data_IF_232855068484
#
_entry.id   IF_232855068484
#
_cell.length_a   1.000
_cell.length_b   1.000
_cell.length_c   1.000
_cell.angle_alpha   90.00
_cell.angle_beta   90.00
_cell.angle_gamma   90.00
#
_symmetry.space_group_name_H-M   'P 1'
#
loop_
_entity.id
_entity.type
_entity.pdbx_description
1 polymer ?
#
# COMPACT_ATOMS: atom_id res chain seq x y z
N UNK A 1 -3.03 22.37 -40.50
CA UNK A 1 -2.83 21.68 -39.73
C UNK A 1 -1.82 20.85 -39.82
N UNK A 2 -0.31 20.32 -39.10
CA UNK A 2 0.58 19.07 -39.82
C UNK A 2 0.01 18.17 -39.74
N UNK A 3 -0.24 16.97 -40.61
CA UNK A 3 -0.78 16.04 -40.43
C UNK A 3 0.65 15.25 -39.99
N UNK A 4 0.31 14.10 -38.64
CA UNK A 4 1.08 13.53 -37.82
C UNK A 4 1.18 12.25 -38.30
N UNK A 5 2.29 12.07 -39.31
CA UNK A 5 1.89 10.46 -39.80
C UNK A 5 1.82 9.45 -38.42
N UNK A 6 0.80 8.61 -38.57
CA UNK A 6 0.98 7.78 -37.72
C UNK A 6 1.00 6.54 -37.88
N UNK A 7 1.89 5.75 -37.39
CA UNK A 7 2.59 4.50 -37.89
C UNK A 7 2.18 3.40 -36.74
N UNK A 8 1.06 2.58 -37.81
CA UNK A 8 0.25 1.74 -37.04
C UNK A 8 1.09 0.51 -36.41
N UNK A 9 0.74 -0.25 -35.19
CA UNK A 9 1.82 -1.05 -34.69
C UNK A 9 0.82 -2.21 -33.92
N UNK A 10 1.01 -3.74 -33.78
CA UNK A 10 -0.26 -4.67 -33.81
C UNK A 10 0.07 -4.58 -31.78
N UNK A 11 -1.40 -4.29 -31.41
CA UNK A 11 -1.73 -3.98 -30.02
C UNK A 11 -1.23 -5.23 -29.10
N UNK A 12 -0.52 -6.42 -29.51
CA UNK A 12 0.29 -7.02 -28.64
C UNK A 12 1.73 -6.90 -28.20
N UNK A 13 1.89 -6.17 -29.67
CA UNK A 13 3.32 -5.63 -29.93
C UNK A 13 3.54 -3.87 -28.75
N UNK A 14 2.95 -3.53 -29.32
CA UNK A 14 2.30 -2.18 -28.54
C UNK A 14 2.22 -2.13 -27.03
N UNK A 15 1.22 -3.33 -26.34
CA UNK A 15 1.49 -3.73 -24.91
C UNK A 15 2.77 -4.12 -24.46
N UNK A 16 3.26 -5.08 -25.17
CA UNK A 16 4.45 -5.71 -24.61
C UNK A 16 5.92 -4.67 -24.79
N UNK A 17 5.77 -3.84 -25.40
CA UNK A 17 6.69 -2.43 -25.58
C UNK A 17 6.45 -1.66 -23.88
N UNK A 18 5.05 -1.20 -24.02
CA UNK A 18 5.22 -0.16 -22.91
C UNK A 18 5.00 -0.92 -21.66
N UNK A 19 4.84 -2.20 -20.94
CA UNK A 19 4.94 -3.18 -20.53
C UNK A 19 6.31 -3.50 -19.85
N UNK A 20 7.27 -3.04 -20.67
CA UNK A 20 8.82 -3.09 -20.60
C UNK A 20 9.56 -2.02 -19.98
N UNK A 21 8.42 -0.61 -20.29
CA UNK A 21 9.35 0.70 -19.67
C UNK A 21 8.63 0.45 -17.92
N UNK A 22 7.57 -0.50 -17.56
CA UNK A 22 7.02 0.00 -16.14
C UNK A 22 7.84 -0.79 -15.21
N UNK A 23 9.01 0.04 -14.38
CA UNK A 23 9.67 -0.72 -13.41
C UNK A 23 9.70 -1.40 -12.72
N UNK A 24 8.18 -1.21 -11.64
CA UNK A 24 7.83 -1.78 -10.43
C UNK A 24 7.09 -2.79 -10.67
N UNK A 25 7.30 -4.34 -10.50
CA UNK A 25 6.58 -5.50 -11.12
C UNK A 25 5.04 -5.17 -10.47
N UNK A 26 4.52 -4.76 -9.04
CA UNK A 26 3.35 -4.47 -9.24
C UNK A 26 2.48 -3.44 -9.93
N UNK A 27 2.96 -2.50 -10.10
CA UNK A 27 2.27 -1.65 -11.21
C UNK A 27 2.43 -2.47 -11.93
N UNK A 28 3.12 -2.97 -13.19
CA UNK A 28 3.25 -3.64 -14.28
C UNK A 28 2.32 -4.30 -14.22
N UNK A 29 2.16 -5.28 -13.16
CA UNK A 29 0.76 -6.29 -12.96
C UNK A 29 -0.75 -5.46 -12.93
N UNK A 30 -0.63 -4.08 -12.53
CA UNK A 30 -1.88 -3.48 -12.24
C UNK A 30 -2.48 -2.93 -13.87
N UNK A 31 -1.17 -2.60 -14.81
CA UNK A 31 -1.56 -1.99 -15.98
C UNK A 31 -1.90 -3.35 -16.96
N UNK A 32 -0.85 -3.99 -16.81
CA UNK A 32 -1.49 -5.53 -17.25
C UNK A 32 -2.43 -6.05 -17.78
N UNK A 33 -3.37 -6.07 -15.99
CA UNK A 33 -4.88 -6.61 -16.71
C UNK A 33 -5.59 -5.68 -17.07
N UNK A 34 -5.73 -4.54 -17.33
CA UNK A 34 -6.67 -4.06 -18.02
C UNK A 34 -5.91 -4.08 -19.72
N UNK A 35 -4.92 -3.85 -20.18
CA UNK A 35 -4.05 -3.92 -21.20
C UNK A 35 -4.40 -5.31 -21.89
N UNK A 36 -4.24 -6.44 -20.92
CA UNK A 36 -4.41 -7.58 -21.66
C UNK A 36 -5.60 -8.06 -21.79
N UNK A 37 -6.70 -7.34 -21.33
CA UNK A 37 -8.26 -7.80 -21.22
C UNK A 37 -8.33 -6.93 -22.70
N UNK A 38 -7.48 -5.76 -22.91
CA UNK A 38 -8.27 -5.32 -24.21
C UNK A 38 -7.61 -6.14 -25.09
N UNK A 39 -6.22 -6.43 -25.09
CA UNK A 39 -6.36 -7.21 -26.43
C UNK A 39 -7.15 -8.15 -26.67
N UNK A 40 -7.49 -9.15 -25.51
CA UNK A 40 -8.73 -10.52 -25.57
C UNK A 40 -9.92 -9.91 -26.57
N UNK A 41 -10.15 -8.84 -26.27
CA UNK A 41 -11.35 -8.13 -26.84
C UNK A 41 -10.99 -7.86 -28.76
N UNK A 42 -9.99 -6.93 -28.34
CA UNK A 42 -9.96 -6.49 -29.84
C UNK A 42 -9.52 -6.99 -30.90
N UNK A 43 -8.46 -8.51 -30.09
CA UNK A 43 -7.32 -9.01 -30.79
C UNK A 43 -5.96 -8.83 -31.29
N UNK A 44 -5.32 -9.46 -31.05
CA UNK A 44 -3.86 -9.29 -30.98
C UNK A 44 -3.13 -8.72 -32.11
N UNK A 45 -3.88 -8.73 -32.88
CA UNK A 45 -3.31 -8.09 -34.60
C UNK A 45 -4.01 -6.48 -34.85
N UNK A 46 -4.63 -6.46 -34.11
CA UNK A 46 -5.79 -4.70 -33.92
C UNK A 46 -4.44 -3.90 -33.97
N UNK A 47 -4.67 -3.18 -35.41
CA UNK A 47 -3.78 -1.81 -35.57
C UNK A 47 -4.13 -1.02 -34.67
N UNK A 48 -3.10 -0.31 -33.81
CA UNK A 48 -3.35 1.09 -32.61
C UNK A 48 -3.56 2.27 -33.17
N UNK A 49 -3.54 2.10 -34.65
CA UNK A 49 -3.67 3.44 -35.18
C UNK A 49 -5.44 4.05 -35.85
N UNK A 50 -5.80 2.08 -35.86
CA UNK A 50 -6.82 2.20 -35.99
C UNK A 50 -8.02 1.96 -34.83
N UNK A 51 -7.43 1.91 -34.01
CA UNK A 51 -8.28 1.71 -32.92
C UNK A 51 -9.35 2.93 -32.60
N UNK A 52 -10.57 2.92 -32.87
CA UNK A 52 -11.56 4.02 -33.28
C UNK A 52 -11.74 4.37 -31.30
N UNK A 53 -11.91 5.94 -31.11
CA UNK A 53 -12.06 6.17 -30.11
C UNK A 53 -13.66 6.06 -29.32
N UNK A 54 -14.77 5.82 -30.01
CA UNK A 54 -16.17 5.31 -29.60
C UNK A 54 -16.04 4.05 -29.12
N UNK A 55 -15.54 3.12 -30.24
CA UNK A 55 -15.21 1.84 -29.91
C UNK A 55 -14.49 1.52 -28.38
N UNK A 56 -13.61 2.17 -28.43
CA UNK A 56 -12.62 2.10 -27.38
C UNK A 56 -13.46 2.98 -25.89
N UNK A 57 -14.07 3.32 -25.87
CA UNK A 57 -14.69 4.12 -24.97
C UNK A 57 -16.05 3.53 -24.29
N UNK A 58 -16.43 2.56 -25.60
CA UNK A 58 -17.88 2.10 -24.94
C UNK A 58 -17.28 0.84 -24.56
N UNK A 59 -16.29 0.17 -25.33
CA UNK A 59 -15.70 -1.32 -24.48
C UNK A 59 -15.23 -0.89 -22.92
N UNK A 60 -14.56 0.22 -22.72
CA UNK A 60 -14.18 0.70 -21.54
C UNK A 60 -15.51 0.31 -20.90
N UNK A 61 -16.50 0.99 -20.94
CA UNK A 61 -17.87 1.19 -20.02
C UNK A 61 -18.54 -0.01 -20.22
N UNK A 62 -18.56 -1.17 -20.90
CA UNK A 62 -18.63 -2.46 -20.62
C UNK A 62 -17.57 -3.15 -20.27
N UNK A 63 -16.90 -3.00 -19.93
CA UNK A 63 -16.04 -3.91 -19.09
C UNK A 63 -15.77 -3.59 -18.06
N UNK A 64 -15.73 -2.16 -17.33
CA UNK A 64 -15.88 -1.65 -16.04
C UNK A 64 -16.84 -0.58 -15.57
N UNK A 65 -17.71 -0.25 -16.38
CA UNK A 65 -18.95 0.04 -16.20
C UNK A 65 -19.75 0.33 -14.81
N UNK A 66 -19.71 -0.77 -14.19
CA UNK A 66 -20.60 -1.24 -12.92
C UNK A 66 -19.75 -1.70 -12.05
N UNK A 67 -18.17 -1.48 -12.72
CA UNK A 67 -16.99 -1.76 -11.26
C UNK A 67 -16.96 -0.30 -10.10
N UNK A 68 -16.73 -0.73 -9.29
CA UNK A 68 -16.27 -0.08 -7.72
C UNK A 68 -15.63 1.55 -8.41
N UNK A 69 -15.61 2.66 -7.99
CA UNK A 69 -15.30 3.69 -8.37
C UNK A 69 -13.52 3.88 -8.14
N UNK A 70 -13.27 3.26 -7.51
CA UNK A 70 -11.92 2.51 -6.97
C UNK A 70 -11.31 1.77 -8.14
N UNK A 71 -11.94 0.97 -8.64
CA UNK A 71 -11.16 -0.19 -9.83
C UNK A 71 -11.65 0.24 -11.04
N UNK A 72 -12.82 1.21 -11.47
CA UNK A 72 -12.99 1.70 -12.60
C UNK A 72 -11.37 2.93 -12.68
N UNK A 73 -11.38 3.82 -11.70
CA UNK A 73 -9.97 4.61 -11.64
C UNK A 73 -9.03 4.46 -11.70
N UNK A 74 -8.60 3.23 -11.31
CA UNK A 74 -7.14 2.35 -11.96
C UNK A 74 -7.21 1.65 -13.03
N UNK A 75 -8.06 1.04 -13.78
CA UNK A 75 -8.40 0.72 -14.97
C UNK A 75 -7.84 1.95 -15.96
N UNK A 76 -8.86 2.54 -16.03
CA UNK A 76 -8.84 3.80 -16.43
C UNK A 76 -7.23 4.81 -16.40
N UNK A 77 -6.91 4.72 -15.08
CA UNK A 77 -5.48 5.56 -15.32
C UNK A 77 -4.31 4.43 -16.08
N UNK A 78 -4.19 3.49 -15.62
CA UNK A 78 -3.88 2.16 -16.43
C UNK A 78 -3.82 2.47 -17.73
N UNK A 79 -4.62 2.46 -18.82
CA UNK A 79 -5.09 2.60 -20.04
C UNK A 79 -4.47 3.84 -20.59
N UNK A 80 -4.89 5.25 -19.96
CA UNK A 80 -4.47 5.97 -20.04
C UNK A 80 -2.81 6.37 -20.26
N UNK A 81 -2.31 5.82 -19.64
CA UNK A 81 -0.62 5.75 -19.45
C UNK A 81 -0.67 5.49 -20.33
N UNK A 82 -0.76 4.40 -20.62
CA UNK A 82 -0.32 3.68 -22.12
C UNK A 82 -1.04 4.06 -23.50
N UNK A 83 -1.90 4.29 -23.27
CA UNK A 83 -2.07 5.49 -24.74
C UNK A 83 -1.62 6.74 -24.72
N UNK A 84 -1.21 7.46 -23.87
CA UNK A 84 -0.17 8.29 -23.35
C UNK A 84 0.83 8.14 -24.09
N UNK A 85 2.29 7.21 -23.96
CA UNK A 85 2.71 6.08 -24.50
C UNK A 85 3.06 6.07 -25.77
N UNK A 86 1.92 5.68 -26.34
CA UNK A 86 1.84 4.67 -27.71
C UNK A 86 1.53 6.09 -28.59
N UNK A 87 0.65 7.40 -27.64
CA UNK A 87 0.68 8.68 -29.23
C UNK A 87 2.20 9.55 -28.46
N UNK A 88 3.12 9.46 -27.58
CA UNK A 88 4.13 9.78 -27.72
C UNK A 88 5.05 9.03 -28.96
N UNK A 89 5.52 7.55 -29.16
CA UNK A 89 5.51 6.86 -30.03
C UNK A 89 5.16 7.02 -31.87
N UNK A 90 3.87 7.71 -31.46
CA UNK A 90 2.91 8.04 -32.82
C UNK A 90 2.64 6.88 -33.31
N UNK A 91 2.18 6.14 -32.33
CA UNK A 91 1.21 4.36 -33.10
C UNK A 91 0.29 4.55 -32.75
N UNK A 92 -0.72 5.60 -32.55
CA UNK A 92 -1.79 6.52 -31.97
C UNK A 92 -2.04 8.16 -32.28
N UNK A 93 -3.02 8.17 -32.58
CA UNK A 93 -3.26 10.05 -33.51
C UNK A 93 -3.92 10.48 -32.31
N UNK A 94 -4.91 10.23 -31.79
CA UNK A 94 -5.55 10.33 -30.39
C UNK A 94 -6.34 9.82 -29.06
N UNK A 95 -6.24 10.33 -28.03
CA UNK A 95 -6.51 9.75 -26.71
C UNK A 95 -8.23 8.83 -26.80
N UNK A 96 -8.31 7.72 -27.03
CA UNK A 96 -9.74 7.30 -27.17
C UNK A 96 -10.65 7.26 -25.84
N UNK A 97 -9.82 7.50 -24.94
CA UNK A 97 -10.45 7.85 -23.56
C UNK A 97 -10.84 9.25 -23.36
N UNK A 98 -10.47 10.34 -24.24
CA UNK A 98 -10.26 11.63 -23.79
C UNK A 98 -12.16 12.07 -23.22
N UNK A 99 -13.10 11.00 -23.29
CA UNK A 99 -14.53 11.57 -22.87
C UNK A 99 -14.75 10.78 -21.45
N UNK A 100 -13.93 9.79 -21.19
CA UNK A 100 -14.22 8.72 -20.09
C UNK A 100 -13.55 10.02 -19.19
N UNK A 101 -14.37 10.14 -17.52
CA UNK A 101 -13.67 10.80 -16.76
C UNK A 101 -13.75 10.16 -15.31
N UNK A 102 -12.49 10.20 -14.66
CA UNK A 102 -12.84 9.58 -13.01
C UNK A 102 -13.92 9.92 -12.50
N UNK A 103 -13.77 8.74 -11.85
CA UNK A 103 -15.00 8.95 -11.09
C UNK A 103 -15.16 9.21 -9.81
N UNK A 104 -16.04 10.31 -8.36
CA UNK A 104 -15.59 10.46 -7.59
C UNK A 104 -15.07 9.48 -6.63
N UNK A 105 -14.22 9.17 -5.85
CA UNK A 105 -13.72 8.24 -4.84
C UNK A 105 -14.49 8.50 -3.30
N UNK A 106 -15.81 8.08 -2.85
CA UNK A 106 -16.40 8.61 -1.87
C UNK A 106 -14.63 8.47 -0.60
N UNK A 107 -14.49 9.30 0.25
CA UNK A 107 -13.26 9.43 0.98
C UNK A 107 -14.02 8.74 2.33
N UNK A 108 -13.63 6.98 2.41
CA UNK A 108 -14.22 6.79 3.38
C UNK A 108 -13.34 6.79 5.12
N UNK A 109 -13.59 8.21 5.71
CA UNK A 109 -12.93 8.47 6.80
C UNK A 109 -12.93 7.38 8.08
N UNK A 110 -13.58 6.33 7.82
CA UNK A 110 -14.22 5.27 9.11
C UNK A 110 -13.34 4.04 9.38
N UNK A 111 -11.90 4.70 8.09
CA UNK A 111 -10.99 3.52 7.96
C UNK A 111 -10.17 3.23 9.07
N UNK A 112 -10.03 4.11 9.94
CA UNK A 112 -9.30 3.80 11.04
C UNK A 112 -10.15 3.28 12.33
N UNK A 113 -9.57 2.22 12.89
CA UNK A 113 -9.47 1.48 14.16
C UNK A 113 -9.70 2.27 15.15
N UNK A 114 -10.69 2.32 15.96
CA UNK A 114 -10.90 3.64 17.29
C UNK A 114 -9.49 2.66 18.06
N UNK A 115 -9.40 3.86 19.19
CA UNK A 115 -8.15 3.29 20.40
C UNK A 115 -8.65 2.16 20.92
N UNK A 116 -10.37 1.55 21.34
CA UNK A 116 -10.79 0.43 21.94
C UNK A 116 -10.83 -0.92 21.35
N UNK A 117 -11.26 -0.49 19.64
CA UNK A 117 -10.51 -1.96 19.05
C UNK A 117 -9.46 -1.88 18.15
N UNK A 118 -8.34 -1.21 18.82
CA UNK A 118 -6.83 -1.56 18.59
C UNK A 118 -6.48 -2.13 19.92
N UNK A 119 -6.98 -1.97 21.04
CA UNK A 119 -6.56 -2.11 21.90
C UNK A 119 -7.45 -3.70 22.52
N UNK A 120 -8.53 -3.94 22.24
CA UNK A 120 -9.49 -5.68 21.48
C UNK A 120 -8.34 -6.28 20.93
N UNK A 121 -8.01 -5.81 19.41
CA UNK A 121 -6.84 -6.28 18.62
C UNK A 121 -5.85 -7.06 18.93
N UNK A 122 -4.98 -6.14 19.38
CA UNK A 122 -3.77 -5.83 20.39
C UNK A 122 -3.41 -6.89 21.58
N UNK A 123 -5.01 -7.44 22.25
CA UNK A 123 -5.02 -7.75 23.58
C UNK A 123 -5.47 -9.70 22.67
N UNK A 124 -6.07 -10.05 21.55
CA UNK A 124 -6.25 -11.16 20.99
C UNK A 124 -5.25 -12.31 21.76
N UNK A 125 -5.93 -13.39 21.92
CA UNK A 125 -5.11 -14.74 22.06
C UNK A 125 -4.41 -15.49 20.77
N UNK A 126 -3.17 -14.76 20.28
CA UNK A 126 -2.38 -15.43 18.95
C UNK A 126 -0.92 -15.19 19.00
N UNK A 127 -0.75 -16.53 18.12
CA UNK A 127 0.67 -16.48 18.39
C UNK A 127 1.37 -15.11 18.30
N UNK A 128 2.43 -15.59 19.51
CA UNK A 128 3.93 -14.02 19.21
C UNK A 128 4.02 -13.53 18.34
N UNK A 129 4.22 -14.09 17.02
CA UNK A 129 4.65 -13.79 15.64
C UNK A 129 3.80 -13.04 15.05
N UNK A 130 2.30 -12.99 15.08
CA UNK A 130 0.79 -11.88 15.01
C UNK A 130 1.51 -10.69 15.40
N UNK A 131 1.69 -11.06 16.99
CA UNK A 131 0.59 -10.20 17.88
C UNK A 131 2.45 -9.06 18.19
N UNK A 132 3.35 -9.31 17.71
CA UNK A 132 4.74 -8.75 17.14
C UNK A 132 4.52 -8.07 16.47
N UNK A 133 4.24 -8.49 14.76
CA UNK A 133 4.10 -7.98 13.26
C UNK A 133 3.05 -6.94 13.79
N UNK A 134 1.45 -6.87 14.19
CA UNK A 134 0.71 -6.32 14.87
C UNK A 134 1.04 -5.00 15.81
N UNK A 135 0.96 -5.44 16.50
CA UNK A 135 2.09 -4.50 17.24
C UNK A 135 2.86 -3.46 16.82
N UNK A 136 3.59 -3.54 16.15
CA UNK A 136 5.14 -3.06 15.46
C UNK A 136 3.96 -2.51 14.49
N UNK A 137 3.32 -2.86 13.69
CA UNK A 137 2.93 -2.14 12.11
C UNK A 137 1.89 -1.11 12.90
N UNK A 138 1.24 -1.26 14.33
CA UNK A 138 0.70 0.15 14.43
C UNK A 138 1.44 0.90 15.24
N UNK A 139 2.55 1.01 15.52
CA UNK A 139 3.47 1.45 17.03
C UNK A 139 4.30 2.31 15.57
N UNK A 140 4.62 1.87 14.96
CA UNK A 140 5.22 2.46 13.47
C UNK A 140 4.93 3.49 12.60
N UNK A 141 3.49 2.87 12.06
CA UNK A 141 2.77 3.24 11.00
C UNK A 141 3.64 2.81 10.00
N UNK A 142 4.43 1.90 9.75
CA UNK A 142 5.12 1.41 8.72
C UNK A 142 4.55 0.75 7.75
N UNK A 143 4.47 0.40 6.15
CA UNK A 143 3.65 -0.53 5.45
C UNK A 143 4.01 -2.04 5.43
N UNK A 144 3.02 -2.41 5.76
CA UNK A 144 3.33 -3.46 6.37
C UNK A 144 4.48 -4.66 5.14
N UNK A 145 4.75 -4.30 4.04
CA UNK A 145 5.86 -5.17 3.39
C UNK A 145 7.07 -4.89 3.87
N UNK A 146 7.43 -3.30 4.36
CA UNK A 146 8.28 -2.77 4.78
C UNK A 146 8.64 -3.56 6.05
N UNK A 147 8.19 -3.80 6.94
CA UNK A 147 8.17 -4.64 8.04
C UNK A 147 8.55 -5.99 7.93
N UNK A 148 7.86 -6.88 6.67
CA UNK A 148 7.36 -7.87 6.01
C UNK A 148 9.36 -8.36 5.56
N UNK A 149 9.41 -7.32 4.99
CA UNK A 149 10.76 -7.39 4.29
C UNK A 149 12.37 -7.07 5.28
N UNK A 150 11.86 -6.86 6.68
CA UNK A 150 12.90 -6.79 7.93
C UNK A 150 13.78 -7.65 7.30
N UNK A 151 14.96 -7.97 8.04
CA UNK A 151 16.18 -8.92 8.71
C UNK A 151 16.55 -8.92 9.86
N UNK A 152 17.11 -9.63 10.58
CA UNK A 152 17.20 -9.31 11.88
C UNK A 152 18.74 -8.75 12.19
N UNK A 153 19.16 -8.15 11.19
CA UNK A 153 20.18 -7.20 11.41
C UNK A 153 20.21 -5.76 10.97
N UNK A 154 18.83 -5.59 10.88
CA UNK A 154 18.21 -4.27 10.43
C UNK A 154 17.63 -3.50 11.59
N UNK A 155 17.15 -4.52 12.49
CA UNK A 155 17.44 -4.20 13.93
C UNK A 155 18.08 -3.33 14.80
N UNK A 156 17.57 -2.57 15.36
CA UNK A 156 18.37 -1.76 16.68
C UNK A 156 17.54 -1.77 17.44
N UNK A 157 17.39 -2.86 18.19
CA UNK A 157 16.12 -2.74 19.78
C UNK A 157 16.93 -2.46 20.79
N UNK A 158 17.92 -2.11 21.68
CA UNK A 158 18.59 -0.79 21.99
C UNK A 158 18.19 0.29 21.94
N UNK A 159 17.97 0.73 20.50
CA UNK A 159 17.38 2.17 20.41
C UNK A 159 15.91 2.19 19.41
N UNK A 160 15.55 0.77 19.73
CA UNK A 160 13.93 0.84 19.38
C UNK A 160 13.71 1.28 18.10
N UNK A 161 14.38 0.89 17.21
CA UNK A 161 13.89 1.33 15.70
C UNK A 161 14.46 0.15 14.26
N UNK A 162 14.77 0.27 13.66
CA UNK A 162 14.64 -0.73 12.63
C UNK A 162 15.31 0.29 11.19
N UNK A 163 15.93 -0.45 9.84
CA UNK A 163 16.03 0.50 8.87
C UNK A 163 15.57 -0.23 7.92
N UNK A 164 14.81 0.27 6.99
CA UNK A 164 13.17 0.02 5.70
C UNK A 164 13.70 0.12 4.66
N UNK A 165 13.16 -0.39 3.95
CA UNK A 165 13.21 0.00 2.18
C UNK A 165 12.13 0.41 1.79
N UNK A 166 11.87 1.91 1.76
CA UNK A 166 10.70 2.62 1.27
C UNK A 166 10.22 2.06 -0.29
N UNK A 167 9.25 2.20 -0.63
CA UNK A 167 9.01 2.63 -1.88
C UNK A 167 9.76 3.20 -3.26
N UNK A 168 10.55 2.46 -3.92
CA UNK A 168 11.16 3.64 -4.71
C UNK A 168 13.20 3.65 -4.38
N UNK A 169 13.28 2.64 -3.12
CA UNK A 169 14.43 1.72 -2.94
C UNK A 169 15.04 2.75 -1.87
N UNK A 170 14.77 3.74 -1.17
CA UNK A 170 15.13 4.53 -0.69
C UNK A 170 15.21 3.98 1.56
N UNK A 171 15.78 4.39 1.66
CA UNK A 171 16.37 3.41 3.06
C UNK A 171 15.38 4.48 4.31
N UNK A 172 15.12 3.91 4.75
CA UNK A 172 14.12 5.01 6.11
C UNK A 172 14.36 4.02 7.37
N UNK A 173 14.45 5.47 8.55
CA UNK A 173 14.09 4.76 9.86
C UNK A 173 12.79 3.94 10.40
N UNK A 174 12.21 3.30 11.00
CA UNK A 174 10.81 3.15 11.58
C UNK A 174 11.74 2.74 13.60
N UNK A 175 10.57 3.44 13.93
CA UNK A 175 10.57 3.57 15.74
C UNK A 175 9.71 3.33 15.95
N UNK A 176 9.65 2.30 17.35
CA UNK A 176 8.85 1.33 18.01
C UNK A 176 8.69 1.55 18.91
N UNK A 177 7.56 1.55 19.87
CA UNK A 177 7.40 1.88 21.11
C UNK A 177 7.52 0.52 22.23
N UNK A 178 7.21 0.54 23.26
CA UNK A 178 7.43 -0.40 24.04
C UNK A 178 7.13 -1.50 24.21
N UNK A 179 5.46 -1.65 23.47
CA UNK A 179 4.96 -3.17 23.05
C UNK A 179 5.69 -3.79 22.57
N UNK A 180 6.29 -3.01 21.28
CA UNK A 180 7.51 -3.84 20.10
C UNK A 180 8.66 -4.39 20.88
N UNK A 181 8.84 -3.45 22.06
CA UNK A 181 10.29 -3.64 22.55
C UNK A 181 10.05 -5.08 23.40
N UNK A 182 9.11 -4.97 24.01
CA UNK A 182 8.64 -5.97 25.08
C UNK A 182 8.98 -7.74 24.26
N UNK A 183 8.23 -7.79 22.90
CA UNK A 183 7.80 -8.66 22.94
C UNK A 183 8.53 -9.20 21.70
N UNK A 184 9.41 -8.31 20.51
CA UNK A 184 10.46 -8.76 19.37
C UNK A 184 11.43 -9.37 20.18
N UNK A 185 12.22 -9.74 21.30
CA UNK A 185 13.42 -9.96 21.88
C UNK A 185 12.83 -11.67 21.80
N UNK A 186 11.18 -11.42 22.58
CA UNK A 186 10.90 -13.22 22.57
C UNK A 186 10.41 -13.78 21.46
N UNK A 187 10.34 -13.05 20.39
CA UNK A 187 9.67 -13.72 19.22
C UNK A 187 11.25 -14.19 18.42
N UNK A 188 12.32 -12.98 18.42
CA UNK A 188 13.54 -13.18 17.47
C UNK A 188 14.16 -14.79 18.55
N UNK A 189 14.10 -15.11 19.62
CA UNK A 189 14.42 -16.13 20.49
C UNK A 189 16.10 -16.33 20.59
N UNK A 190 16.62 -15.48 20.25
CA UNK A 190 18.36 -15.46 19.82
C UNK A 190 18.58 -15.27 18.64
N UNK A 191 17.48 -15.14 17.82
CA UNK A 191 18.48 -15.17 16.27
C UNK A 191 19.12 -14.08 16.26
N UNK A 192 19.78 -13.86 15.07
CA UNK A 192 20.84 -12.68 14.96
C UNK A 192 20.73 -12.71 13.36
N UNK A 193 20.21 -13.52 12.34
CA UNK A 193 20.57 -13.48 10.85
C UNK A 193 18.59 -14.19 10.89
N UNK A 194 18.98 -13.61 9.00
CA UNK A 194 17.41 -14.16 8.29
C UNK A 194 16.25 -13.01 8.32
N UNK A 195 14.99 -13.69 8.07
CA UNK A 195 13.80 -12.76 7.95
C UNK A 195 13.97 -12.61 9.46
N UNK A 196 12.82 -11.40 9.78
CA UNK A 196 12.59 -11.05 10.80
C UNK A 196 10.99 -12.48 11.42
N UNK A 197 10.03 -12.13 10.32
CA UNK A 197 8.86 -12.65 10.68
C UNK A 197 8.89 -14.07 9.66
N UNK A 198 8.55 -15.30 10.16
CA UNK A 198 8.77 -16.21 9.38
C UNK A 198 7.45 -17.26 9.34
N UNK A 199 7.08 -17.66 8.79
CA UNK A 199 6.37 -18.93 8.42
C UNK A 199 6.54 -20.44 9.68
N UNK A 200 5.10 -20.67 9.33
CA UNK A 200 4.97 -22.23 10.93
C UNK A 200 5.82 -23.20 10.05
N UNK A 201 5.93 -23.23 8.81
CA UNK A 201 6.34 -24.45 7.86
C UNK A 201 7.89 -24.34 7.21
N UNK A 202 8.40 -25.19 6.89
CA UNK A 202 9.90 -25.33 6.66
C UNK A 202 9.48 -24.67 5.33
N UNK A 203 10.40 -24.00 4.49
CA UNK A 203 10.46 -23.39 3.20
C UNK A 203 10.42 -24.36 1.95
N UNK A 204 9.63 -23.85 1.06
CA UNK A 204 9.77 -25.09 0.02
C UNK A 204 11.55 -24.90 -0.86
N UNK A 205 11.60 -26.09 -1.67
CA UNK A 205 12.51 -25.92 -2.49
C UNK A 205 13.11 -24.84 -3.62
N UNK A 206 11.95 -24.43 -3.53
CA UNK A 206 11.51 -23.26 -4.87
C UNK A 206 11.81 -21.57 -4.19
N UNK A 207 11.86 -21.80 -2.66
CA UNK A 207 12.00 -20.05 -2.30
C UNK A 207 13.10 -19.68 -2.26
N UNK A 208 13.89 -18.34 -2.53
CA UNK A 208 15.12 -18.13 -2.71
C UNK A 208 15.71 -17.87 -1.49
N UNK A 209 17.11 -18.31 -1.15
CA UNK A 209 18.16 -18.66 0.22
C UNK A 209 17.70 -17.43 0.64
N UNK A 210 17.75 -16.09 0.59
CA UNK A 210 17.88 -14.75 1.21
C UNK A 210 16.47 -14.66 2.10
N UNK A 211 15.46 -15.87 1.44
CA UNK A 211 14.53 -15.81 2.05
C UNK A 211 13.94 -16.82 3.14
N UNK A 212 15.44 -17.54 3.11
CA UNK A 212 14.81 -18.56 4.18
C UNK A 212 16.51 -17.94 5.06
N UNK A 213 15.40 -18.67 6.65
CA UNK A 213 16.13 -18.36 7.85
C UNK A 213 16.90 -19.63 8.01
N UNK A 214 18.42 -19.49 8.07
CA UNK A 214 18.96 -20.58 7.89
C UNK A 214 19.53 -21.46 9.17
N UNK A 215 19.06 -21.28 10.43
CA UNK A 215 18.66 -21.96 11.43
C UNK A 215 17.46 -23.03 11.43
N UNK A 216 16.68 -22.48 11.19
CA UNK A 216 15.21 -23.02 11.26
C UNK A 216 14.90 -23.51 9.52
N UNK A 217 15.18 -23.09 8.98
CA UNK A 217 14.52 -23.48 7.45
C UNK A 217 13.50 -22.97 7.31
N UNK A 218 13.06 -22.02 8.00
CA UNK A 218 11.90 -21.66 7.65
C UNK A 218 11.32 -20.64 6.68
N UNK A 219 10.44 -19.97 5.96
CA UNK A 219 10.47 -18.86 5.21
C UNK A 219 10.45 -17.70 5.35
N UNK A 220 10.41 -16.43 4.96
CA UNK A 220 9.67 -15.12 5.03
C UNK A 220 8.38 -15.23 4.92
N UNK A 221 7.66 -14.68 6.15
CA UNK A 221 6.24 -14.70 5.63
C UNK A 221 6.03 -13.54 4.56
N UNK A 222 5.61 -14.14 4.07
CA UNK A 222 4.41 -12.75 3.11
C UNK A 222 3.36 -12.53 3.18
N UNK A 223 3.57 -10.92 2.38
CA UNK A 223 2.24 -10.08 2.88
C UNK A 223 0.73 -10.72 2.81
N UNK A 224 0.65 -11.83 1.82
CA UNK A 224 -0.67 -12.58 1.70
C UNK A 224 -1.05 -13.17 2.52
N UNK A 225 -0.07 -14.33 3.19
CA UNK A 225 -0.39 -14.79 4.56
C UNK A 225 -0.43 -13.96 5.57
N UNK A 226 0.37 -13.13 5.85
CA UNK A 226 0.18 -11.85 7.20
C UNK A 226 -0.95 -11.62 6.81
N UNK A 227 -1.71 -11.22 5.69
CA UNK A 227 -3.19 -10.54 5.56
C UNK A 227 -4.20 -11.82 5.79
N UNK A 228 -4.07 -12.69 5.46
CA UNK A 228 -4.77 -13.84 5.59
C UNK A 228 -5.12 -14.26 7.23
N UNK A 229 -4.31 -14.22 7.76
CA UNK A 229 -3.87 -14.60 9.30
C UNK A 229 -4.59 -13.15 10.10
N UNK A 230 -4.65 -12.07 9.35
CA UNK A 230 -5.23 -10.88 10.47
C UNK A 230 -6.54 -10.80 10.15
N UNK A 231 -7.04 -10.98 9.16
CA UNK A 231 -8.29 -10.57 8.13
C UNK A 231 -9.00 -12.14 9.64
N UNK A 232 -8.26 -13.01 9.69
CA UNK A 232 -9.35 -14.66 9.74
C UNK A 232 -8.73 -14.27 11.77
N UNK A 233 -8.39 -13.63 11.82
CA UNK A 233 -8.49 -13.40 13.64
C UNK A 233 -9.39 -12.28 13.81
N UNK A 234 -9.51 -10.86 13.00
CA UNK A 234 -10.13 -10.37 13.39
C UNK A 234 -11.42 -10.58 13.18
N UNK A 235 -11.57 -10.85 12.24
CA UNK A 235 -13.66 -11.67 11.59
C UNK A 235 -14.52 -11.82 12.64
N UNK A 236 -13.99 -12.06 13.84
CA UNK A 236 -14.93 -12.09 15.04
C UNK A 236 -15.16 -10.55 15.76
N UNK A 237 -14.15 -9.72 15.67
CA UNK A 237 -14.37 -8.50 16.18
C UNK A 237 -15.51 -7.52 15.36
N UNK A 238 -16.03 -6.44 16.39
CA UNK A 238 -17.21 -5.67 16.42
C UNK A 238 -16.57 -4.50 14.80
N UNK A 239 -17.00 -5.04 13.67
CA UNK A 239 -17.02 -4.27 12.54
C UNK A 239 -15.44 -5.00 11.42
N UNK A 240 -15.38 -6.20 12.07
CA UNK A 240 -14.33 -6.61 11.23
C UNK A 240 -15.00 -7.67 10.08
N UNK A 241 -13.87 -8.04 9.48
CA UNK A 241 -12.42 -8.39 9.41
C UNK A 241 -11.61 -6.94 9.16
N UNK A 242 -10.82 -7.25 9.48
CA UNK A 242 -9.64 -6.00 9.19
C UNK A 242 -8.86 -6.00 8.42
N UNK A 243 -8.07 -5.22 8.12
CA UNK A 243 -7.14 -5.28 7.37
C UNK A 243 -5.97 -4.63 7.99
N UNK A 244 -4.71 -5.47 7.09
CA UNK A 244 -3.13 -4.82 7.67
C UNK A 244 -2.98 -3.11 7.61
N UNK A 245 -3.55 -2.75 6.93
CA UNK A 245 -3.45 -1.39 6.03
C UNK A 245 -4.05 -0.58 7.04
N UNK A 246 -5.35 -1.47 7.66
CA UNK A 246 -6.24 0.18 8.56
C UNK A 246 -5.56 -0.33 9.97
N UNK A 247 -4.45 -1.07 10.63
CA UNK A 247 -3.39 -0.80 11.59
C UNK A 247 -2.19 0.36 11.30
N UNK A 248 -2.09 0.98 10.25
CA UNK A 248 -1.17 1.94 9.56
C UNK A 248 -2.23 2.73 9.66
N UNK A 249 -3.25 3.11 8.84
CA UNK A 249 -4.31 4.04 9.00
C UNK A 249 -5.00 4.91 10.29
N UNK A 250 -5.03 3.80 11.58
CA UNK A 250 -5.32 3.93 13.02
C UNK A 250 -4.01 4.80 13.39
N UNK A 251 -2.77 4.22 13.14
CA UNK A 251 -1.63 4.71 14.12
C UNK A 251 -1.22 6.29 13.20
N UNK A 252 -1.65 6.42 12.07
CA UNK A 252 -1.50 8.18 11.92
C UNK A 252 -2.33 8.88 12.28
N UNK A 253 -3.62 8.37 11.79
CA UNK A 253 -5.03 9.07 12.70
C UNK A 253 -4.92 9.46 14.04
N UNK A 254 -4.37 8.54 14.73
CA UNK A 254 -4.23 8.73 16.77
C UNK A 254 -2.94 9.58 16.68
N UNK A 255 -1.71 9.33 15.97
CA UNK A 255 -0.83 10.00 15.97
C UNK A 255 -0.89 11.57 15.44
N UNK A 256 -2.02 11.92 14.84
CA UNK A 256 -2.56 13.56 14.20
C UNK A 256 -3.22 13.43 15.35
N UNK A 257 -4.32 12.78 15.80
CA UNK A 257 -5.09 13.32 17.19
C UNK A 257 -4.58 14.00 18.58
N UNK A 258 -3.11 13.19 18.71
CA UNK A 258 -2.52 12.96 19.94
C UNK A 258 -1.57 14.81 19.62
N UNK A 259 -1.51 15.18 18.56
CA UNK A 259 -1.39 16.56 18.02
C UNK A 259 0.23 16.07 17.18
N UNK A 260 0.24 15.25 17.07
CA UNK A 260 2.00 15.18 15.72
C UNK A 260 1.38 16.23 14.56
N UNK A 261 2.98 16.94 14.35
CA UNK A 261 3.02 17.61 13.40
C UNK A 261 2.94 17.02 11.91
N UNK A 262 2.52 18.14 11.09
CA UNK A 262 2.58 17.42 9.47
C UNK A 262 4.15 16.61 9.21
N UNK A 263 5.29 17.23 9.89
CA UNK A 263 6.77 16.95 9.28
C UNK A 263 6.54 15.04 9.76
N UNK A 264 6.27 14.92 11.32
CA UNK A 264 6.64 14.21 12.08
C UNK A 264 5.47 12.87 11.76
N UNK A 265 4.38 13.27 11.27
CA UNK A 265 3.22 12.11 10.54
C UNK A 265 4.41 11.54 8.84
N UNK A 266 4.42 12.94 8.35
CA UNK A 266 5.29 12.53 6.77
C UNK A 266 6.68 11.14 7.41
N UNK A 267 7.23 11.69 7.99
CA UNK A 267 8.50 10.90 8.64
C UNK A 267 7.71 9.44 9.64
N UNK A 268 6.72 9.28 10.00
CA UNK A 268 6.31 7.72 10.16
C UNK A 268 5.76 7.42 9.49
N UNK A 269 5.15 7.81 8.21
CA UNK A 269 4.58 7.31 7.32
C UNK A 269 5.57 6.99 5.94
N UNK A 270 6.67 7.99 6.12
CA UNK A 270 7.25 8.11 4.69
C UNK A 270 6.56 8.62 3.34
N UNK A 271 5.90 9.15 3.58
CA UNK A 271 4.69 10.01 2.54
C UNK A 271 5.61 11.19 1.95
N UNK A 272 6.11 11.18 0.57
CA UNK A 272 6.88 11.97 0.09
C UNK A 272 6.37 13.60 -0.26
N UNK A 273 4.68 13.51 -0.02
CA UNK A 273 3.98 14.25 -0.65
C UNK A 273 2.64 14.64 0.75
N UNK A 274 2.44 16.40 1.11
CA UNK A 274 1.42 16.50 2.25
C UNK A 274 0.12 16.08 1.41
N UNK A 275 -0.30 16.16 0.38
CA UNK A 275 -1.82 15.74 0.26
C UNK A 275 -2.15 14.39 0.25
N UNK A 276 -0.96 13.89 0.22
CA UNK A 276 -1.32 12.10 0.79
C UNK A 276 -1.72 12.00 2.21
N UNK A 277 -0.93 12.89 3.22
CA UNK A 277 -1.25 12.80 4.44
C UNK A 277 -2.91 13.41 4.88
N UNK A 278 -3.49 13.99 3.84
CA UNK A 278 -4.60 15.03 4.42
C UNK A 278 -5.88 14.35 4.75
N UNK A 279 -5.77 13.10 4.25
CA UNK A 279 -6.39 12.20 4.59
C UNK A 279 -6.78 11.44 6.61
N UNK A 280 -5.08 12.01 6.52
CA UNK A 280 -4.93 11.68 8.41
C UNK A 280 -4.88 13.06 9.25
N UNK A 281 -4.74 14.02 8.34
CA UNK A 281 -4.52 15.12 9.24
C UNK A 281 -5.97 16.03 9.33
N UNK A 282 -7.23 15.66 9.55
CA UNK A 282 -8.63 15.66 10.03
C UNK A 282 -8.29 15.89 11.42
N UNK A 283 -7.92 16.40 12.35
CA UNK A 283 -8.19 15.73 13.55
C UNK A 283 -9.92 16.47 14.17
N UNK A 284 -10.34 14.79 15.06
CA UNK A 284 -11.64 15.03 15.33
C UNK A 284 -11.75 17.00 16.10
N UNK A 285 -13.12 17.32 16.03
CA UNK A 285 -13.48 18.19 17.16
C UNK A 285 -12.97 18.06 18.63
N UNK A 286 -13.26 17.05 19.50
CA UNK A 286 -12.47 16.77 20.79
C UNK A 286 -10.90 16.72 20.30
N UNK A 287 -10.40 16.28 19.35
CA UNK A 287 -8.80 16.09 19.00
C UNK A 287 -8.28 17.63 19.26
N UNK A 288 -9.30 18.69 18.69
CA UNK A 288 -8.96 20.46 18.78
C UNK A 288 -9.49 20.83 19.98
N UNK A 289 -10.42 20.43 20.66
CA UNK A 289 -10.57 20.79 21.87
C UNK A 289 -9.74 20.33 23.08
N UNK A 290 -8.84 19.34 22.99
CA UNK A 290 -8.23 19.00 23.91
C UNK A 290 -6.47 19.64 23.56
N UNK A 291 -6.48 20.06 22.08
CA UNK A 291 -5.33 20.59 22.26
C UNK A 291 -4.89 22.21 22.61
N UNK A 292 -6.51 22.71 22.21
CA UNK A 292 -6.84 24.07 22.67
C UNK A 292 -6.87 24.24 24.21
N UNK A 293 -6.98 23.35 25.19
CA UNK A 293 -7.08 22.94 26.51
C UNK A 293 -5.54 23.36 26.36
N UNK A 294 -4.89 21.81 26.16
CA UNK A 294 -3.37 22.49 26.50
C UNK A 294 -2.55 23.23 26.29
N UNK A 295 -3.20 24.42 25.37
CA UNK A 295 -2.58 25.36 24.97
C UNK A 295 -2.78 26.88 25.18
N UNK A 296 -4.03 26.71 26.06
CA UNK A 296 -4.69 27.93 27.20
C UNK A 296 -3.61 28.56 27.51
N UNK A 297 -3.13 29.67 27.82
CA UNK A 297 -2.58 30.57 28.65
C UNK A 297 -2.65 30.72 29.72
N UNK A 298 -4.32 31.13 29.69
CA UNK A 298 -5.31 31.55 31.15
C UNK A 298 -5.66 29.95 31.80
N UNK A 299 -5.89 28.75 31.41
CA UNK A 299 -5.65 27.70 32.18
C UNK A 299 -4.62 26.91 32.87
N UNK A 300 -3.61 28.01 32.69
CA UNK A 300 -2.34 27.86 32.94
C UNK A 300 -1.60 28.61 34.14
N UNK A 301 -2.20 29.92 34.43
CA UNK A 301 -2.52 30.99 35.63
C UNK A 301 -2.68 30.62 36.78
N UNK A 302 -3.44 29.50 37.38
CA UNK A 302 -3.83 28.65 38.50
C UNK A 302 -3.05 28.18 39.31
N UNK A 303 -1.89 27.92 39.29
CA UNK A 303 -0.75 27.02 39.71
C UNK A 303 -0.02 27.33 41.01
#
# INVERSE_FOLDING_TARGET
MLHVEVTGVRLADAITVFLATIGPASTRRGYAAALNRMRQDFGVDADTARLDPDRVAGWFMFVWGQSSPQTFNVRLAGLRTAFEFWREQRWLADDPLTRLRARPVAHDDSRALTRAQIAELLGLDVALRERVLWQMLYETAARAEELLMLDVPHLDPANRLAVVIRKGGAKDIVVWQTGTARLLPRMLGGRRSGPVFLTDRRARPSVAALDVDPTTGRARLSYRRAAELFESHTAGLVGGPFTLHQLRHSALTHAAEDGASTPMLMKMSGHTSVRSLAKYARPSAEALARWRAQTDPAARGHR
#
